data_IF_331531110531
#
_entry.id   IF_331531110531
#
_cell.length_a   1.000
_cell.length_b   1.000
_cell.length_c   1.000
_cell.angle_alpha   90.00
_cell.angle_beta   90.00
_cell.angle_gamma   90.00
#
_symmetry.space_group_name_H-M   'P 1'
#
loop_
_entity.id
_entity.type
_entity.pdbx_description
1 polymer ?
2 water ?
#
# COMPACT_ATOMS: atom_id res chain seq x y z
N UNK A 18 14.51 3.10 0.95
CA UNK A 18 14.51 1.60 0.81
C UNK A 18 13.88 0.94 2.03
N UNK A 19 12.65 0.47 1.89
CA UNK A 19 11.93 -0.21 2.99
C UNK A 19 12.53 -1.58 3.27
N UNK A 20 12.90 -1.84 4.52
CA UNK A 20 13.63 -3.05 4.83
C UNK A 20 12.87 -4.33 4.48
N UNK A 21 13.53 -5.31 3.82
CA UNK A 21 12.84 -6.58 3.58
C UNK A 21 12.28 -7.28 4.84
N UNK A 22 12.93 -7.08 5.98
CA UNK A 22 12.42 -7.57 7.23
C UNK A 22 11.05 -6.97 7.60
N UNK A 23 10.90 -5.65 7.40
CA UNK A 23 9.66 -4.97 7.67
C UNK A 23 8.59 -5.43 6.70
N UNK A 24 8.97 -5.62 5.43
CA UNK A 24 8.03 -6.09 4.43
C UNK A 24 7.50 -7.48 4.79
N UNK A 25 8.38 -8.35 5.26
CA UNK A 25 8.00 -9.68 5.64
C UNK A 25 7.06 -9.63 6.85
N UNK A 26 7.38 -8.76 7.80
CA UNK A 26 6.52 -8.65 8.99
C UNK A 26 5.11 -8.18 8.64
N UNK A 27 5.02 -7.21 7.72
CA UNK A 27 3.69 -6.80 7.26
C UNK A 27 2.94 -7.94 6.61
N UNK A 28 3.62 -8.73 5.81
CA UNK A 28 2.95 -9.86 5.16
C UNK A 28 2.48 -10.87 6.22
N UNK A 29 3.27 -11.09 7.26
CA UNK A 29 2.84 -11.99 8.34
C UNK A 29 1.61 -11.45 9.07
N UNK A 30 1.58 -10.14 9.30
CA UNK A 30 0.34 -9.52 9.82
C UNK A 30 -0.86 -9.83 8.96
N UNK A 31 -0.70 -9.71 7.64
CA UNK A 31 -1.78 -10.00 6.74
C UNK A 31 -2.18 -11.48 6.74
N UNK A 32 -1.22 -12.36 6.80
CA UNK A 32 -1.49 -13.81 6.90
C UNK A 32 -2.35 -14.03 8.14
N UNK A 33 -2.02 -13.35 9.24
CA UNK A 33 -2.82 -13.41 10.48
C UNK A 33 -4.29 -13.05 10.24
N UNK A 34 -4.53 -11.93 9.54
CA UNK A 34 -5.87 -11.44 9.29
C UNK A 34 -6.62 -12.44 8.43
N UNK A 35 -5.94 -12.94 7.43
CA UNK A 35 -6.57 -13.83 6.45
C UNK A 35 -6.91 -15.19 7.12
N UNK A 36 -5.98 -15.67 7.95
CA UNK A 36 -6.08 -16.99 8.63
C UNK A 36 -7.24 -16.98 9.63
N UNK A 37 -7.48 -15.86 10.29
CA UNK A 37 -8.63 -15.75 11.20
C UNK A 37 -9.93 -15.99 10.45
N UNK A 38 -10.04 -15.46 9.23
CA UNK A 38 -11.28 -15.55 8.46
C UNK A 38 -11.40 -16.92 7.80
N UNK A 39 -10.29 -17.42 7.28
CA UNK A 39 -10.25 -18.74 6.67
C UNK A 39 -8.87 -19.34 6.84
N UNK A 40 -8.78 -20.38 7.67
CA UNK A 40 -7.50 -20.98 7.96
C UNK A 40 -6.79 -21.57 6.74
N UNK A 41 -7.55 -21.94 5.72
CA UNK A 41 -6.98 -22.56 4.53
C UNK A 41 -6.99 -21.60 3.34
N UNK A 42 -7.06 -20.30 3.63
CA UNK A 42 -7.14 -19.26 2.60
C UNK A 42 -6.15 -19.46 1.45
N UNK A 43 -4.90 -19.82 1.72
CA UNK A 43 -3.87 -19.92 0.68
C UNK A 43 -4.23 -20.99 -0.34
N UNK A 44 -4.89 -22.05 0.11
CA UNK A 44 -5.18 -23.18 -0.77
C UNK A 44 -6.25 -22.80 -1.80
N UNK A 45 -7.11 -21.86 -1.46
CA UNK A 45 -8.21 -21.40 -2.30
C UNK A 45 -7.75 -20.34 -3.35
N UNK A 46 -6.60 -19.72 -3.11
CA UNK A 46 -6.15 -18.54 -3.90
C UNK A 46 -4.93 -18.92 -4.72
N UNK A 47 -4.64 -18.11 -5.74
CA UNK A 47 -3.44 -18.23 -6.56
C UNK A 47 -2.78 -16.84 -6.60
N UNK A 48 -1.47 -16.78 -6.85
CA UNK A 48 -0.75 -15.51 -7.01
C UNK A 48 -1.43 -14.58 -8.02
N UNK A 49 -1.91 -15.17 -9.12
CA UNK A 49 -2.61 -14.40 -10.14
C UNK A 49 -3.87 -13.69 -9.69
N UNK A 50 -4.55 -14.18 -8.63
CA UNK A 50 -5.72 -13.55 -8.12
C UNK A 50 -5.31 -12.15 -7.58
N UNK A 51 -4.20 -12.14 -6.84
CA UNK A 51 -3.77 -10.90 -6.20
C UNK A 51 -3.24 -9.94 -7.24
N UNK A 52 -2.55 -10.46 -8.25
CA UNK A 52 -2.11 -9.61 -9.37
C UNK A 52 -3.28 -8.94 -10.02
N UNK A 53 -4.32 -9.71 -10.35
CA UNK A 53 -5.52 -9.13 -10.90
C UNK A 53 -6.15 -8.07 -10.03
N UNK A 54 -6.32 -8.37 -8.73
CA UNK A 54 -6.90 -7.42 -7.83
C UNK A 54 -6.12 -6.08 -7.75
N UNK A 55 -4.82 -6.18 -7.72
CA UNK A 55 -3.94 -4.99 -7.73
C UNK A 55 -4.14 -4.22 -9.01
N UNK A 56 -4.21 -4.95 -10.13
CA UNK A 56 -4.34 -4.31 -11.43
C UNK A 56 -5.64 -3.57 -11.53
N UNK A 57 -6.74 -4.15 -11.04
CA UNK A 57 -8.00 -3.51 -11.03
C UNK A 57 -8.12 -2.29 -10.12
N UNK A 58 -7.44 -2.36 -8.97
CA UNK A 58 -7.46 -1.21 -8.07
C UNK A 58 -6.59 -0.05 -8.63
N UNK A 59 -5.47 -0.41 -9.23
CA UNK A 59 -4.59 0.58 -9.94
C UNK A 59 -5.36 1.20 -11.09
N UNK A 60 -6.17 0.41 -11.81
CA UNK A 60 -6.98 1.00 -12.88
C UNK A 60 -8.00 1.97 -12.38
N UNK A 61 -8.63 1.67 -11.22
CA UNK A 61 -9.55 2.57 -10.62
C UNK A 61 -8.88 3.90 -10.23
N UNK A 62 -7.70 3.81 -9.64
CA UNK A 62 -6.92 5.00 -9.31
C UNK A 62 -6.63 5.79 -10.58
N UNK A 63 -6.15 5.11 -11.62
CA UNK A 63 -5.83 5.79 -12.89
C UNK A 63 -7.08 6.51 -13.41
N UNK A 64 -8.23 5.87 -13.36
CA UNK A 64 -9.41 6.42 -14.01
C UNK A 64 -9.94 7.64 -13.28
N UNK A 65 -9.56 7.82 -12.02
CA UNK A 65 -9.95 9.00 -11.26
C UNK A 65 -9.16 10.26 -11.60
N UNK A 66 -8.02 10.10 -12.30
CA UNK A 66 -7.25 11.21 -12.86
C UNK A 66 -7.79 11.65 -14.22
N UNK A 67 -7.53 12.89 -14.60
CA UNK A 67 -8.06 13.39 -15.88
C UNK A 67 -7.19 13.00 -17.05
N UNK A 68 -7.15 11.69 -17.33
CA UNK A 68 -6.25 11.15 -18.33
C UNK A 68 -6.81 11.22 -19.77
N UNK A 69 -8.13 11.33 -19.89
CA UNK A 69 -8.74 11.24 -21.23
C UNK A 69 -8.56 12.57 -21.93
N UNK A 70 -7.57 12.62 -22.81
CA UNK A 70 -7.11 13.86 -23.44
C UNK A 70 -8.14 14.46 -24.38
N UNK A 71 -9.18 13.71 -24.70
CA UNK A 71 -10.29 14.16 -25.60
C UNK A 71 -11.56 14.63 -24.86
N UNK A 72 -11.50 14.69 -23.53
CA UNK A 72 -12.65 15.15 -22.74
C UNK A 72 -12.34 16.46 -22.04
N UNK A 73 -13.38 17.27 -21.79
CA UNK A 73 -13.23 18.57 -21.12
C UNK A 73 -13.32 18.39 -19.61
N UNK A 74 -12.34 17.67 -19.07
CA UNK A 74 -12.36 17.23 -17.67
C UNK A 74 -10.92 17.11 -17.15
N UNK A 75 -10.71 17.20 -15.84
CA UNK A 75 -11.74 17.38 -14.81
C UNK A 75 -11.05 17.59 -13.47
N UNK A 76 -11.84 17.67 -12.40
CA UNK A 76 -11.29 17.76 -11.06
C UNK A 76 -10.36 16.58 -10.79
N UNK A 77 -9.22 16.87 -10.17
CA UNK A 77 -8.27 15.83 -9.73
C UNK A 77 -9.04 14.90 -8.77
N UNK A 78 -8.54 13.67 -8.54
CA UNK A 78 -9.24 12.69 -7.70
C UNK A 78 -9.49 13.11 -6.25
N UNK A 79 -10.48 12.48 -5.64
CA UNK A 79 -10.79 12.65 -4.22
C UNK A 79 -9.71 11.93 -3.41
N UNK A 80 -9.04 12.68 -2.52
CA UNK A 80 -7.92 12.18 -1.73
C UNK A 80 -8.32 11.00 -0.83
N UNK A 81 -9.54 11.05 -0.27
CA UNK A 81 -10.01 9.94 0.56
C UNK A 81 -10.17 8.68 -0.27
N UNK A 82 -10.63 8.79 -1.51
CA UNK A 82 -10.75 7.58 -2.34
C UNK A 82 -9.35 7.09 -2.70
N UNK A 83 -8.42 8.00 -2.96
CA UNK A 83 -7.06 7.54 -3.24
C UNK A 83 -6.47 6.73 -2.06
N UNK A 84 -6.61 7.27 -0.86
CA UNK A 84 -6.15 6.55 0.33
C UNK A 84 -6.78 5.18 0.45
N UNK A 85 -8.09 5.09 0.22
CA UNK A 85 -8.77 3.77 0.26
C UNK A 85 -8.18 2.81 -0.77
N UNK A 86 -7.95 3.29 -1.97
CA UNK A 86 -7.39 2.43 -3.00
C UNK A 86 -5.96 1.94 -2.69
N UNK A 87 -5.13 2.82 -2.14
CA UNK A 87 -3.80 2.42 -1.72
C UNK A 87 -3.83 1.37 -0.61
N UNK A 88 -4.75 1.55 0.33
CA UNK A 88 -4.90 0.62 1.42
C UNK A 88 -5.34 -0.77 0.92
N UNK A 89 -6.30 -0.76 0.00
CA UNK A 89 -6.76 -1.99 -0.65
C UNK A 89 -5.62 -2.70 -1.37
N UNK A 90 -4.85 -1.95 -2.20
CA UNK A 90 -3.69 -2.55 -2.83
C UNK A 90 -2.72 -3.18 -1.85
N UNK A 91 -2.46 -2.50 -0.73
CA UNK A 91 -1.61 -3.06 0.30
C UNK A 91 -2.09 -4.42 0.81
N UNK A 92 -3.37 -4.55 1.08
CA UNK A 92 -3.91 -5.85 1.50
C UNK A 92 -3.66 -6.92 0.45
N UNK A 93 -3.87 -6.54 -0.79
CA UNK A 93 -3.67 -7.53 -1.85
C UNK A 93 -2.22 -7.91 -2.04
N UNK A 94 -1.31 -6.92 -1.94
CA UNK A 94 0.07 -7.17 -2.17
C UNK A 94 0.77 -7.94 -0.99
N UNK A 95 0.32 -7.66 0.22
CA UNK A 95 0.76 -8.44 1.38
C UNK A 95 0.25 -9.86 1.28
N UNK A 96 -1.01 -10.03 0.86
CA UNK A 96 -1.56 -11.40 0.66
C UNK A 96 -0.79 -12.14 -0.45
N UNK A 97 -0.51 -11.44 -1.55
CA UNK A 97 0.32 -11.98 -2.61
C UNK A 97 1.66 -12.42 -2.21
N UNK A 98 2.34 -11.59 -1.40
CA UNK A 98 3.64 -11.91 -0.93
C UNK A 98 3.67 -13.22 -0.15
N UNK A 99 2.63 -13.48 0.62
CA UNK A 99 2.56 -14.75 1.35
C UNK A 99 2.49 -15.98 0.40
N UNK A 100 2.20 -15.81 -0.87
CA UNK A 100 2.21 -16.97 -1.79
C UNK A 100 3.40 -17.11 -2.72
N UNK A 101 4.49 -16.43 -2.41
CA UNK A 101 5.70 -16.50 -3.20
C UNK A 101 6.93 -16.50 -2.29
N UNK A 102 8.00 -17.15 -2.74
CA UNK A 102 9.18 -17.39 -1.90
C UNK A 102 10.41 -17.55 -2.78
N UNK A 122 15.85 -14.28 -14.61
CA UNK A 122 15.68 -12.83 -14.49
C UNK A 122 14.37 -12.40 -15.13
N UNK A 123 13.63 -11.52 -14.45
CA UNK A 123 12.36 -10.99 -14.97
C UNK A 123 12.54 -9.49 -15.21
N UNK A 124 12.36 -9.08 -16.46
CA UNK A 124 12.66 -7.72 -16.87
C UNK A 124 11.43 -6.83 -16.83
N UNK A 125 11.63 -5.60 -16.36
CA UNK A 125 10.63 -4.54 -16.37
C UNK A 125 11.01 -3.41 -17.32
N UNK A 126 10.01 -2.90 -18.02
CA UNK A 126 10.17 -1.83 -18.99
C UNK A 126 9.24 -0.72 -18.55
N UNK A 127 9.77 0.18 -17.72
CA UNK A 127 8.90 1.15 -17.07
C UNK A 127 8.62 2.41 -17.87
N UNK A 128 7.44 2.98 -17.66
CA UNK A 128 7.08 4.35 -18.11
C UNK A 128 7.74 5.42 -17.24
N UNK A 129 8.20 6.51 -17.86
CA UNK A 129 8.57 7.75 -17.19
C UNK A 129 7.42 8.68 -17.42
N UNK A 130 7.30 9.77 -16.65
CA UNK A 130 6.25 10.72 -16.90
C UNK A 130 6.28 11.28 -18.34
N UNK A 131 5.11 11.55 -18.89
CA UNK A 131 4.93 11.94 -20.30
C UNK A 131 5.91 13.05 -20.65
N UNK A 132 6.61 12.84 -21.77
CA UNK A 132 7.72 13.71 -22.21
C UNK A 132 7.20 14.87 -22.98
N UNK A 133 8.01 15.93 -23.01
CA UNK A 133 7.80 17.08 -23.89
C UNK A 133 8.44 16.72 -25.24
N UNK A 134 8.00 17.36 -26.33
CA UNK A 134 8.62 17.04 -27.63
C UNK A 134 10.13 17.29 -27.64
N UNK A 135 10.86 16.54 -28.46
CA UNK A 135 12.32 16.72 -28.59
C UNK A 135 12.59 18.10 -29.20
N UNK A 136 13.64 18.76 -28.73
CA UNK A 136 13.95 20.11 -29.18
C UNK A 136 15.45 20.39 -28.99
N UNK A 137 15.82 21.66 -29.12
CA UNK A 137 17.22 22.10 -29.03
C UNK A 137 18.19 21.27 -29.87
N UNK A 138 17.76 20.92 -31.07
CA UNK A 138 18.63 20.20 -31.99
C UNK A 138 18.78 18.71 -31.72
N UNK A 139 17.87 18.14 -30.95
CA UNK A 139 17.78 16.67 -30.83
C UNK A 139 16.55 16.16 -31.59
N UNK A 140 15.74 17.08 -32.11
CA UNK A 140 14.52 16.69 -32.86
C UNK A 140 14.81 15.97 -34.17
N UNK A 141 16.06 16.06 -34.64
CA UNK A 141 16.47 15.44 -35.92
C UNK A 141 16.74 13.93 -35.84
N UNK A 142 16.75 13.37 -34.64
CA UNK A 142 16.82 11.91 -34.45
C UNK A 142 15.53 11.40 -33.77
N UNK A 143 14.51 12.26 -33.66
CA UNK A 143 13.19 11.88 -33.14
C UNK A 143 12.36 11.25 -34.27
N UNK A 144 12.66 9.99 -34.55
CA UNK A 144 11.97 9.25 -35.60
C UNK A 144 11.19 8.12 -34.97
N UNK A 145 10.29 7.52 -35.75
CA UNK A 145 9.55 6.35 -35.27
C UNK A 145 10.58 5.27 -34.95
N UNK A 146 10.58 4.80 -33.70
CA UNK A 146 11.57 3.83 -33.21
C UNK A 146 10.94 2.48 -32.92
N UNK A 147 11.79 1.49 -32.65
CA UNK A 147 11.34 0.15 -32.28
C UNK A 147 10.30 0.27 -31.15
N UNK A 148 9.22 -0.52 -31.22
CA UNK A 148 8.20 -0.48 -30.16
C UNK A 148 8.83 -0.52 -28.76
N UNK A 149 8.39 0.36 -27.87
CA UNK A 149 8.89 0.38 -26.50
C UNK A 149 10.11 1.26 -26.26
N UNK A 150 10.47 2.07 -27.27
CA UNK A 150 11.64 2.98 -27.19
C UNK A 150 11.48 4.01 -26.06
N UNK A 151 10.26 4.50 -25.85
CA UNK A 151 9.97 5.47 -24.78
C UNK A 151 10.08 4.88 -23.36
N UNK A 152 10.08 3.56 -23.26
CA UNK A 152 10.19 2.90 -21.97
C UNK A 152 11.62 2.99 -21.48
N UNK A 153 11.78 3.05 -20.17
CA UNK A 153 13.13 2.99 -19.61
C UNK A 153 13.87 1.72 -20.07
N UNK A 154 15.20 1.79 -20.03
CA UNK A 154 16.04 0.61 -20.28
C UNK A 154 15.58 -0.52 -19.35
N UNK A 155 15.65 -1.77 -19.82
CA UNK A 155 15.29 -2.93 -18.99
C UNK A 155 15.90 -2.87 -17.59
N UNK A 156 15.03 -3.00 -16.61
CA UNK A 156 15.41 -3.10 -15.23
C UNK A 156 15.04 -4.50 -14.76
N UNK A 157 15.99 -5.18 -14.14
CA UNK A 157 15.74 -6.44 -13.53
C UNK A 157 14.81 -6.29 -12.33
N UNK A 158 13.79 -7.16 -12.23
CA UNK A 158 12.84 -7.06 -11.11
C UNK A 158 13.54 -7.15 -9.74
N UNK A 159 14.56 -7.99 -9.63
CA UNK A 159 15.26 -8.14 -8.33
C UNK A 159 16.24 -7.00 -7.99
N UNK A 160 16.49 -6.10 -8.95
CA UNK A 160 17.37 -4.93 -8.75
C UNK A 160 16.60 -3.60 -8.72
N UNK A 161 15.29 -3.69 -8.93
CA UNK A 161 14.43 -2.56 -9.05
C UNK A 161 14.30 -1.79 -7.72
N UNK A 162 14.36 -0.46 -7.81
CA UNK A 162 14.01 0.40 -6.67
C UNK A 162 12.91 1.40 -7.04
N UNK A 163 12.37 2.06 -6.03
CA UNK A 163 11.27 3.03 -6.26
C UNK A 163 11.58 4.11 -7.29
N UNK A 164 12.82 4.60 -7.30
CA UNK A 164 13.16 5.69 -8.15
C UNK A 164 13.05 5.31 -9.63
N UNK A 165 13.07 4.03 -9.92
CA UNK A 165 12.92 3.54 -11.29
C UNK A 165 11.49 3.67 -11.81
N UNK A 166 10.50 3.71 -10.91
CA UNK A 166 9.12 3.55 -11.37
C UNK A 166 8.06 4.39 -10.70
N UNK A 167 8.36 5.07 -9.58
CA UNK A 167 7.42 5.93 -8.93
C UNK A 167 7.88 7.37 -9.05
N UNK A 168 6.96 8.26 -9.33
CA UNK A 168 7.23 9.70 -9.58
C UNK A 168 6.31 10.54 -8.76
N UNK A 169 6.94 11.28 -7.86
CA UNK A 169 6.21 12.14 -6.97
C UNK A 169 6.48 13.62 -7.26
N UNK A 170 5.51 14.50 -7.02
CA UNK A 170 4.24 14.26 -6.38
C UNK A 170 3.13 13.69 -7.29
N UNK A 171 2.24 12.92 -6.66
CA UNK A 171 1.10 12.35 -7.37
C UNK A 171 -0.01 13.34 -7.63
N UNK A 172 0.12 14.59 -7.16
CA UNK A 172 -0.78 15.66 -7.54
C UNK A 172 -0.63 16.01 -9.01
N UNK A 173 0.52 15.70 -9.60
CA UNK A 173 0.73 15.91 -11.01
C UNK A 173 0.23 14.67 -11.76
N UNK A 174 -0.67 14.92 -12.69
CA UNK A 174 -1.35 13.86 -13.39
C UNK A 174 -0.39 12.91 -14.10
N UNK A 175 0.57 13.43 -14.85
CA UNK A 175 1.41 12.57 -15.62
C UNK A 175 2.31 11.74 -14.74
N UNK A 176 2.73 12.30 -13.59
CA UNK A 176 3.48 11.48 -12.62
C UNK A 176 2.66 10.26 -12.13
N UNK A 177 1.40 10.52 -11.81
CA UNK A 177 0.47 9.49 -11.29
C UNK A 177 0.24 8.46 -12.38
N UNK A 178 0.02 8.91 -13.61
CA UNK A 178 -0.25 7.96 -14.69
C UNK A 178 0.87 7.01 -14.97
N UNK A 179 2.12 7.48 -14.96
CA UNK A 179 3.28 6.65 -15.13
C UNK A 179 3.44 5.73 -13.92
N UNK A 180 3.32 6.29 -12.70
CA UNK A 180 3.54 5.50 -11.50
C UNK A 180 2.58 4.31 -11.40
N UNK A 181 1.30 4.57 -11.66
CA UNK A 181 0.25 3.52 -11.46
C UNK A 181 0.27 2.50 -12.58
N UNK A 182 0.65 2.94 -13.78
CA UNK A 182 0.90 1.97 -14.83
C UNK A 182 2.06 1.06 -14.51
N UNK A 183 3.09 1.61 -13.84
CA UNK A 183 4.20 0.83 -13.46
C UNK A 183 3.88 -0.20 -12.35
N UNK A 184 3.01 0.22 -11.43
CA UNK A 184 2.45 -0.69 -10.42
C UNK A 184 1.75 -1.88 -11.07
N UNK A 185 0.95 -1.60 -12.10
CA UNK A 185 0.32 -2.71 -12.89
C UNK A 185 1.40 -3.61 -13.50
N UNK A 186 2.46 -3.04 -14.07
CA UNK A 186 3.56 -3.83 -14.58
C UNK A 186 4.13 -4.77 -13.51
N UNK A 187 4.35 -4.24 -12.31
CA UNK A 187 4.92 -5.06 -11.26
C UNK A 187 3.93 -6.09 -10.72
N UNK A 188 2.65 -5.74 -10.63
CA UNK A 188 1.62 -6.70 -10.21
C UNK A 188 1.57 -7.84 -11.23
N UNK A 189 1.72 -7.49 -12.50
CA UNK A 189 1.72 -8.50 -13.59
C UNK A 189 2.88 -9.51 -13.49
N UNK A 190 4.00 -9.14 -12.86
CA UNK A 190 5.17 -9.98 -12.71
C UNK A 190 5.17 -10.57 -11.29
N UNK A 191 4.07 -10.36 -10.55
CA UNK A 191 3.89 -10.86 -9.20
C UNK A 191 4.99 -10.35 -8.23
N UNK A 192 5.39 -9.11 -8.44
CA UNK A 192 6.41 -8.48 -7.61
C UNK A 192 5.77 -7.74 -6.45
N UNK A 193 5.17 -8.50 -5.56
CA UNK A 193 4.27 -7.94 -4.58
C UNK A 193 4.97 -7.05 -3.56
N UNK A 194 6.18 -7.41 -3.16
CA UNK A 194 6.93 -6.59 -2.18
C UNK A 194 7.23 -5.19 -2.71
N UNK A 195 7.60 -5.11 -3.99
CA UNK A 195 7.74 -3.81 -4.66
C UNK A 195 6.47 -3.01 -4.71
N UNK A 196 5.34 -3.66 -4.99
CA UNK A 196 4.07 -3.02 -4.96
C UNK A 196 3.76 -2.44 -3.56
N UNK A 197 4.00 -3.25 -2.51
CA UNK A 197 3.83 -2.78 -1.13
C UNK A 197 4.65 -1.52 -0.83
N UNK A 198 5.92 -1.58 -1.18
CA UNK A 198 6.81 -0.46 -0.97
C UNK A 198 6.28 0.78 -1.68
N UNK A 199 5.82 0.58 -2.91
CA UNK A 199 5.35 1.66 -3.73
C UNK A 199 4.09 2.33 -3.18
N UNK A 200 3.10 1.56 -2.72
CA UNK A 200 1.92 2.17 -2.19
C UNK A 200 2.18 2.83 -0.82
N UNK A 201 3.13 2.28 -0.04
CA UNK A 201 3.51 2.95 1.20
C UNK A 201 4.11 4.32 0.91
N UNK A 202 5.00 4.38 -0.08
CA UNK A 202 5.62 5.65 -0.49
C UNK A 202 4.59 6.62 -1.09
N UNK A 203 3.65 6.08 -1.88
CA UNK A 203 2.62 6.89 -2.47
C UNK A 203 1.73 7.51 -1.41
N UNK A 204 1.42 6.71 -0.39
CA UNK A 204 0.63 7.18 0.74
C UNK A 204 1.33 8.32 1.48
N UNK A 205 2.62 8.14 1.76
CA UNK A 205 3.43 9.20 2.40
C UNK A 205 3.38 10.46 1.56
N UNK A 206 3.49 10.30 0.25
CA UNK A 206 3.48 11.47 -0.64
C UNK A 206 2.21 12.33 -0.50
N UNK A 207 1.05 11.71 -0.29
CA UNK A 207 -0.22 12.43 -0.07
C UNK A 207 -0.59 12.63 1.42
N UNK A 208 0.39 12.37 2.30
CA UNK A 208 0.30 12.72 3.72
C UNK A 208 -0.33 11.70 4.67
N UNK A 209 -0.33 10.45 4.25
CA UNK A 209 -0.98 9.33 4.93
C UNK A 209 0.10 8.34 5.36
N UNK A 210 0.15 8.00 6.66
CA UNK A 210 1.06 7.01 7.15
C UNK A 210 0.38 5.66 7.10
N UNK A 211 0.60 4.96 5.99
CA UNK A 211 -0.11 3.75 5.70
C UNK A 211 0.37 2.60 6.58
N UNK A 212 1.63 2.60 7.00
CA UNK A 212 2.12 1.54 7.88
C UNK A 212 1.39 1.65 9.25
N UNK A 213 1.36 2.86 9.80
CA UNK A 213 0.74 3.05 11.10
C UNK A 213 -0.73 2.74 11.02
N UNK A 214 -1.39 3.23 9.97
CA UNK A 214 -2.77 2.94 9.75
C UNK A 214 -3.05 1.45 9.64
N UNK A 215 -2.25 0.75 8.85
CA UNK A 215 -2.39 -0.70 8.70
C UNK A 215 -2.34 -1.43 10.04
N UNK A 216 -1.37 -1.07 10.87
CA UNK A 216 -1.21 -1.76 12.16
C UNK A 216 -2.40 -1.41 13.08
N UNK A 217 -2.83 -0.15 13.10
CA UNK A 217 -3.99 0.26 13.90
C UNK A 217 -5.26 -0.47 13.48
N UNK A 218 -5.48 -0.54 12.17
CA UNK A 218 -6.66 -1.21 11.65
C UNK A 218 -6.61 -2.72 11.87
N UNK A 219 -5.42 -3.30 11.80
CA UNK A 219 -5.19 -4.69 12.07
C UNK A 219 -5.65 -5.00 13.49
N UNK A 220 -5.30 -4.14 14.42
CA UNK A 220 -5.70 -4.31 15.81
C UNK A 220 -7.22 -4.21 15.97
N UNK A 221 -7.82 -3.21 15.34
CA UNK A 221 -9.28 -3.03 15.40
C UNK A 221 -9.99 -4.25 14.82
N UNK A 222 -9.46 -4.84 13.76
CA UNK A 222 -10.04 -6.06 13.20
C UNK A 222 -10.14 -7.17 14.27
N UNK A 223 -9.10 -7.34 15.08
CA UNK A 223 -9.15 -8.34 16.13
C UNK A 223 -10.12 -7.97 17.25
N UNK A 224 -10.12 -6.71 17.62
CA UNK A 224 -11.09 -6.23 18.63
C UNK A 224 -12.55 -6.50 18.22
N UNK A 225 -12.88 -6.27 16.95
CA UNK A 225 -14.23 -6.51 16.43
C UNK A 225 -14.68 -7.96 16.50
N UNK A 226 -13.78 -8.89 16.65
CA UNK A 226 -14.14 -10.30 16.80
C UNK A 226 -14.23 -10.72 18.26
N UNK A 227 -13.97 -9.80 19.22
CA UNK A 227 -14.00 -10.18 20.62
C UNK A 227 -15.42 -10.16 21.16
N UNK A 228 -15.71 -11.19 21.97
CA UNK A 228 -17.00 -11.29 22.62
C UNK A 228 -17.44 -9.96 23.26
N UNK A 229 -16.54 -9.37 24.05
CA UNK A 229 -16.89 -8.15 24.74
C UNK A 229 -17.10 -6.93 23.85
N UNK A 230 -16.50 -6.91 22.66
CA UNK A 230 -16.80 -5.87 21.72
C UNK A 230 -18.21 -6.04 21.15
N UNK A 231 -18.48 -7.27 20.70
CA UNK A 231 -19.76 -7.60 20.06
C UNK A 231 -20.97 -7.43 20.95
N UNK A 232 -20.78 -7.67 22.25
CA UNK A 232 -21.89 -7.56 23.18
C UNK A 232 -22.01 -6.19 23.88
N UNK A 233 -21.15 -5.25 23.50
CA UNK A 233 -21.24 -3.88 24.01
C UNK A 233 -20.55 -3.65 25.34
N UNK A 234 -19.88 -4.68 25.88
CA UNK A 234 -19.16 -4.53 27.17
C UNK A 234 -17.96 -3.58 27.02
N UNK A 235 -17.26 -3.64 25.90
CA UNK A 235 -16.06 -2.87 25.72
C UNK A 235 -16.45 -1.58 25.01
N UNK A 236 -16.17 -0.47 25.68
CA UNK A 236 -16.61 0.85 25.25
C UNK A 236 -15.42 1.77 24.97
N UNK A 237 -15.66 2.79 24.16
CA UNK A 237 -14.63 3.74 23.74
C UNK A 237 -14.22 4.70 24.82
N UNK A 238 -13.02 5.23 24.72
CA UNK A 238 -12.48 6.19 25.68
C UNK A 238 -13.17 7.54 25.55
N UNK A 239 -13.75 7.79 24.38
CA UNK A 239 -14.50 9.00 24.14
C UNK A 239 -15.77 8.62 23.44
N UNK A 240 -16.90 8.80 24.12
CA UNK A 240 -18.18 8.32 23.60
C UNK A 240 -18.57 9.15 22.38
N UNK A 241 -19.17 8.52 21.39
CA UNK A 241 -19.65 9.23 20.21
C UNK A 241 -18.66 9.45 19.07
N UNK A 242 -17.37 9.23 19.33
CA UNK A 242 -16.36 9.47 18.29
C UNK A 242 -16.29 8.26 17.36
N UNK A 243 -16.33 8.48 16.05
CA UNK A 243 -16.37 7.37 15.08
C UNK A 243 -15.04 6.59 15.09
N UNK A 244 -15.09 5.32 14.72
CA UNK A 244 -13.91 4.43 14.79
C UNK A 244 -12.72 5.00 14.05
N UNK A 245 -12.93 5.53 12.85
CA UNK A 245 -11.80 6.05 12.08
C UNK A 245 -11.12 7.25 12.71
N UNK A 246 -11.89 8.14 13.36
CA UNK A 246 -11.31 9.27 14.06
C UNK A 246 -10.53 8.78 15.27
N UNK A 247 -11.03 7.72 15.92
CA UNK A 247 -10.28 7.16 17.05
C UNK A 247 -8.95 6.59 16.59
N UNK A 248 -8.95 5.79 15.54
CA UNK A 248 -7.72 5.28 14.97
C UNK A 248 -6.75 6.39 14.60
N UNK A 249 -7.26 7.47 14.01
CA UNK A 249 -6.41 8.59 13.62
C UNK A 249 -5.71 9.16 14.83
N UNK A 250 -6.42 9.33 15.93
CA UNK A 250 -5.78 9.80 17.14
C UNK A 250 -4.67 8.91 17.67
N UNK A 251 -4.85 7.60 17.46
CA UNK A 251 -3.87 6.62 17.89
C UNK A 251 -2.58 6.72 17.08
N UNK A 252 -2.69 7.09 15.81
CA UNK A 252 -1.52 7.04 14.92
C UNK A 252 -0.93 8.42 14.58
N UNK A 253 -1.63 9.49 14.92
CA UNK A 253 -1.20 10.83 14.53
C UNK A 253 0.18 11.26 15.05
N UNK A 254 0.64 10.74 16.21
CA UNK A 254 2.00 11.12 16.60
C UNK A 254 3.15 10.52 15.77
N UNK A 255 2.86 9.55 14.89
CA UNK A 255 3.91 8.79 14.23
C UNK A 255 4.11 9.18 12.77
N UNK A 256 5.34 9.43 12.39
CA UNK A 256 5.69 9.59 10.99
C UNK A 256 5.93 8.21 10.40
N UNK A 257 6.05 8.14 9.08
CA UNK A 257 6.44 6.90 8.44
C UNK A 257 7.78 6.42 8.93
N UNK A 258 8.78 7.31 9.00
CA UNK A 258 10.12 6.94 9.45
C UNK A 258 10.05 6.39 10.88
N UNK A 259 9.17 6.97 11.71
CA UNK A 259 9.05 6.58 13.11
C UNK A 259 8.67 5.11 13.24
N UNK A 260 7.93 4.56 12.27
CA UNK A 260 7.42 3.19 12.36
C UNK A 260 8.02 2.20 11.34
N UNK A 261 9.14 2.60 10.73
CA UNK A 261 9.80 1.76 9.77
C UNK A 261 11.31 1.66 9.97
N UNK A 262 11.74 1.86 11.20
CA UNK A 262 13.17 1.66 11.50
C UNK A 262 13.41 0.19 11.74
N UNK A 263 14.43 -0.40 11.08
CA UNK A 263 14.72 -1.84 11.19
C UNK A 263 14.97 -2.30 12.65
N UNK A 264 15.50 -1.39 13.45
CA UNK A 264 15.85 -1.74 14.82
C UNK A 264 14.64 -1.86 15.75
N UNK A 265 13.71 -0.93 15.65
CA UNK A 265 12.65 -0.84 16.64
C UNK A 265 11.20 -0.84 16.15
N UNK A 266 11.00 -1.17 14.87
CA UNK A 266 9.65 -1.10 14.33
C UNK A 266 8.69 -1.96 15.11
N UNK A 267 9.09 -3.12 15.61
CA UNK A 267 8.15 -3.99 16.32
C UNK A 267 7.64 -3.32 17.58
N UNK A 268 8.53 -2.55 18.24
CA UNK A 268 8.14 -1.83 19.42
C UNK A 268 7.12 -0.74 19.13
N UNK A 269 7.29 -0.04 17.99
CA UNK A 269 6.40 1.02 17.62
C UNK A 269 5.07 0.43 17.18
N UNK A 270 5.08 -0.69 16.50
CA UNK A 270 3.83 -1.31 16.14
C UNK A 270 3.09 -1.82 17.40
N UNK A 271 3.82 -2.37 18.34
CA UNK A 271 3.22 -2.77 19.63
C UNK A 271 2.62 -1.55 20.36
N UNK A 272 3.28 -0.39 20.29
CA UNK A 272 2.77 0.81 20.91
C UNK A 272 1.44 1.22 20.22
N UNK A 273 1.36 1.14 18.90
CA UNK A 273 0.16 1.46 18.18
C UNK A 273 -0.94 0.49 18.56
N UNK A 274 -0.64 -0.79 18.65
CA UNK A 274 -1.61 -1.82 19.09
C UNK A 274 -2.20 -1.45 20.45
N UNK A 275 -1.32 -1.12 21.39
CA UNK A 275 -1.72 -0.76 22.75
C UNK A 275 -2.58 0.46 22.77
N UNK A 276 -2.24 1.44 21.95
CA UNK A 276 -3.03 2.67 21.84
C UNK A 276 -4.44 2.39 21.34
N UNK A 277 -4.58 1.51 20.36
CA UNK A 277 -5.85 1.13 19.84
C UNK A 277 -6.65 0.35 20.88
N UNK A 278 -6.02 -0.62 21.54
CA UNK A 278 -6.70 -1.36 22.59
C UNK A 278 -7.26 -0.43 23.68
N UNK A 279 -6.45 0.54 24.09
CA UNK A 279 -6.88 1.55 25.07
C UNK A 279 -8.08 2.33 24.58
N UNK A 280 -8.03 2.83 23.34
CA UNK A 280 -9.06 3.72 22.81
C UNK A 280 -10.37 3.02 22.69
N UNK A 281 -10.35 1.73 22.39
CA UNK A 281 -11.52 0.90 22.21
C UNK A 281 -11.92 0.07 23.42
N UNK A 282 -11.24 0.30 24.55
CA UNK A 282 -11.71 -0.25 25.81
C UNK A 282 -11.47 -1.74 26.03
N UNK A 283 -10.33 -2.26 25.54
CA UNK A 283 -10.05 -3.69 25.64
C UNK A 283 -9.40 -3.99 26.99
N UNK A 284 -9.93 -4.96 27.77
CA UNK A 284 -9.31 -5.32 29.04
C UNK A 284 -7.91 -5.85 28.81
N UNK A 285 -7.05 -5.74 29.80
CA UNK A 285 -5.67 -6.19 29.66
C UNK A 285 -5.51 -7.63 29.18
N UNK A 286 -6.30 -8.53 29.72
CA UNK A 286 -6.12 -9.96 29.48
C UNK A 286 -6.52 -10.41 28.08
N UNK A 287 -7.24 -9.57 27.33
CA UNK A 287 -7.67 -9.91 25.97
C UNK A 287 -6.71 -9.36 24.89
N UNK A 288 -5.67 -8.66 25.31
CA UNK A 288 -4.74 -8.04 24.36
C UNK A 288 -3.69 -9.03 23.91
N UNK A 289 -3.22 -8.82 22.69
CA UNK A 289 -2.09 -9.56 22.14
C UNK A 289 -0.92 -8.59 21.99
N UNK A 290 0.27 -9.12 22.09
CA UNK A 290 1.52 -8.41 21.81
C UNK A 290 1.89 -8.59 20.35
N UNK A 291 2.71 -7.69 19.81
CA UNK A 291 3.20 -7.81 18.46
C UNK A 291 3.83 -9.18 18.17
N UNK A 292 4.49 -9.75 19.17
CA UNK A 292 5.16 -11.05 19.01
C UNK A 292 4.21 -12.19 18.70
N UNK A 293 2.93 -12.05 19.06
CA UNK A 293 1.91 -13.05 18.73
C UNK A 293 1.79 -13.26 17.23
N UNK A 294 1.93 -12.17 16.47
CA UNK A 294 1.65 -12.21 15.05
C UNK A 294 2.91 -12.48 14.22
N UNK A 295 4.06 -12.15 14.76
CA UNK A 295 5.30 -12.16 13.97
C UNK A 295 6.07 -13.47 14.15
N UNK A 296 6.56 -14.02 13.05
CA UNK A 296 7.27 -15.31 13.05
C UNK A 296 8.76 -15.10 12.84
#
# INVERSE_FOLDING_TARGET
>A
MGSSHHHHHHMKNARRVSLSPLILRSLAELQDGLNTVVDKNWRQLRRPGDWSLAITMEAAELLDSYPWKWWKNVKAQPDLQNVKIELTDILHFSLSGAMQVSDENSGAVHKAEAGSNGESGKHWCYFDQPRALPAAGGAEYVACVETPGSSLSAPVSADECDLADFMFFPLSDTNNALASFQNIIRLASLQRFQLVTSAVIAAADDIGFNLVAYYVAKHTLNGIRQMKGYKDGTYVKVQKGVEDNELLHGCISPFSLDDVTNEGNYKTKWDDIMHRVYDAFGTPKEERLNIGHWLKS
#
